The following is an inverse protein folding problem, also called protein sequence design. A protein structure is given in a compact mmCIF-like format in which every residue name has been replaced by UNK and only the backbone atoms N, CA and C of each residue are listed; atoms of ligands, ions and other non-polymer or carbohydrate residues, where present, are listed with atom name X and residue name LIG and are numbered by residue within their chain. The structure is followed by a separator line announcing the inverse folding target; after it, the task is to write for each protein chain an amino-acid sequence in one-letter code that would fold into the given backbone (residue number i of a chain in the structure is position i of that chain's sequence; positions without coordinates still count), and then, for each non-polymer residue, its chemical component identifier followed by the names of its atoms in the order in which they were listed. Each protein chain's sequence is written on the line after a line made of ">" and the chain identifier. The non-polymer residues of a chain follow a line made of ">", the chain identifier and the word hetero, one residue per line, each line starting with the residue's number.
data_IF_237077850221
#
_entry.id   IF_237077850221
#
_cell.length_a   1.000
_cell.length_b   1.000
_cell.length_c   1.000
_cell.angle_alpha   90.00
_cell.angle_beta   90.00
_cell.angle_gamma   90.00
#
_symmetry.space_group_name_H-M   'P 1'
#
loop_
_entity.id
_entity.type
_entity.pdbx_description
1 polymer ?
#
# COMPACT_ATOMS: atom_id res chain seq x y z
N UNK A 1 48.31 -30.41 7.85
CA UNK A 1 48.51 -30.67 9.20
C UNK A 1 48.38 -29.63 10.27
N UNK A 2 47.09 -29.13 10.32
CA UNK A 2 47.24 -28.11 12.03
C UNK A 2 45.97 -28.89 12.77
N UNK A 3 46.30 -29.33 13.59
CA UNK A 3 44.99 -30.13 14.85
C UNK A 3 45.37 -29.00 16.16
N UNK A 4 44.11 -29.27 16.28
CA UNK A 4 43.70 -28.39 17.39
C UNK A 4 42.43 -29.16 18.26
N UNK A 5 42.31 -29.30 19.37
CA UNK A 5 41.46 -30.42 19.81
C UNK A 5 40.11 -30.01 20.27
N UNK A 6 39.09 -30.82 20.02
CA UNK A 6 37.47 -30.83 19.65
C UNK A 6 37.31 -30.54 21.59
N UNK A 7 37.79 -30.20 22.83
CA UNK A 7 37.79 -30.55 23.87
C UNK A 7 37.87 -29.62 25.06
N UNK A 8 37.13 -28.39 24.73
CA UNK A 8 37.29 -27.05 26.06
C UNK A 8 35.63 -26.80 25.55
N UNK A 9 34.81 -27.66 26.74
CA UNK A 9 33.58 -28.01 26.95
C UNK A 9 32.63 -27.25 27.77
N UNK A 10 31.91 -26.08 27.24
CA UNK A 10 31.07 -25.46 28.20
C UNK A 10 29.49 -24.85 27.98
N UNK A 11 28.70 -26.52 27.52
CA UNK A 11 27.68 -26.57 27.95
C UNK A 11 27.08 -26.21 29.31
N UNK A 12 25.85 -25.21 28.64
CA UNK A 12 25.33 -24.05 29.92
C UNK A 12 23.76 -24.07 29.55
N UNK A 13 22.73 -25.16 29.42
CA UNK A 13 21.78 -25.08 28.83
C UNK A 13 21.05 -24.10 30.14
N UNK A 14 20.99 -22.93 29.67
CA UNK A 14 19.94 -22.00 30.62
C UNK A 14 18.80 -22.08 30.13
N UNK A 15 17.98 -23.35 30.27
CA UNK A 15 16.39 -22.92 29.56
C UNK A 15 15.26 -22.29 30.59
N UNK A 16 15.74 -20.87 29.48
CA UNK A 16 14.60 -19.83 30.64
C UNK A 16 13.44 -19.21 29.65
N UNK A 17 12.49 -19.69 29.66
CA UNK A 17 10.87 -19.00 29.80
C UNK A 17 10.26 -18.34 27.98
N UNK A 18 9.90 -19.38 27.47
CA UNK A 18 8.96 -18.33 26.12
C UNK A 18 8.46 -17.17 26.11
N UNK A 19 7.78 -16.56 25.23
CA UNK A 19 6.64 -16.36 25.02
C UNK A 19 6.47 -15.36 23.54
N UNK A 20 5.60 -16.41 22.62
CA UNK A 20 4.52 -15.30 21.70
C UNK A 20 4.76 -14.70 20.87
N UNK A 21 4.68 -15.21 19.39
CA UNK A 21 4.60 -14.60 18.23
C UNK A 21 5.00 -15.48 17.37
N UNK A 22 4.35 -16.76 16.62
CA UNK A 22 5.05 -16.92 15.29
C UNK A 22 4.31 -16.14 14.52
N UNK A 23 5.18 -15.28 14.03
CA UNK A 23 5.57 -14.46 12.51
C UNK A 23 5.93 -15.98 11.19
N UNK A 24 4.40 -15.92 10.63
CA UNK A 24 3.79 -16.64 9.82
C UNK A 24 4.65 -16.68 8.31
N UNK A 25 6.23 -16.12 8.22
CA UNK A 25 6.75 -15.84 6.94
C UNK A 25 8.17 -16.94 6.75
N UNK A 26 7.94 -17.38 5.61
CA UNK A 26 9.15 -18.30 5.33
C UNK A 26 10.22 -17.63 5.49
N UNK A 27 11.27 -18.19 5.52
CA UNK A 27 12.40 -17.63 5.67
C UNK A 27 13.42 -17.21 4.72
N UNK A 28 13.39 -15.54 4.92
CA UNK A 28 13.42 -14.51 3.86
C UNK A 28 15.05 -14.55 3.15
N UNK A 29 15.19 -15.41 2.04
CA UNK A 29 17.08 -14.80 1.41
C UNK A 29 17.23 -14.11 1.52
N UNK A 30 19.09 -13.99 1.69
CA UNK A 30 20.07 -12.58 2.18
C UNK A 30 19.43 -12.03 0.66
N UNK A 31 19.08 -10.88 0.94
CA UNK A 31 19.27 -9.60 0.11
C UNK A 31 19.88 -8.46 0.35
N UNK A 32 20.98 -7.56 -0.82
CA UNK A 32 21.10 -6.07 -0.51
C UNK A 32 20.21 -5.35 0.08
N UNK A 33 20.40 -4.67 1.66
CA UNK A 33 19.55 -3.73 1.93
C UNK A 33 19.67 -1.96 1.39
N UNK A 34 20.79 -1.91 0.82
CA UNK A 34 21.10 -0.26 0.47
C UNK A 34 21.07 -0.48 -1.36
N UNK A 35 20.34 -1.49 -1.61
CA UNK A 35 19.81 -0.81 -3.32
C UNK A 35 18.44 -0.56 -2.84
N UNK A 36 17.99 1.18 -3.31
CA UNK A 36 16.73 1.58 -3.17
C UNK A 36 15.88 1.13 -4.81
N UNK A 37 15.12 0.85 -5.00
CA UNK A 37 14.02 0.71 -6.48
C UNK A 37 12.81 2.07 -5.70
N UNK A 38 12.08 2.62 -7.02
CA UNK A 38 10.87 3.23 -6.73
C UNK A 38 9.90 2.29 -6.46
N UNK A 39 9.43 1.62 -7.22
CA UNK A 39 8.65 0.12 -7.08
C UNK A 39 8.70 -0.47 -5.72
N UNK A 40 10.04 -0.12 -4.37
CA UNK A 40 10.00 -1.11 -3.72
C UNK A 40 11.10 -2.41 -3.91
N UNK A 41 11.71 -2.88 -2.85
CA UNK A 41 12.79 -3.95 -2.88
C UNK A 41 12.30 -5.29 -2.45
N UNK A 42 12.63 -6.45 -2.44
CA UNK A 42 12.76 -7.58 -1.88
C UNK A 42 11.55 -7.86 -0.69
N UNK A 43 10.42 -8.11 -0.82
CA UNK A 43 9.41 -8.41 0.25
C UNK A 43 9.26 -6.82 1.18
N UNK A 44 8.64 -5.64 0.07
CA UNK A 44 8.52 -4.61 1.08
C UNK A 44 6.83 -4.66 1.76
N UNK A 45 7.29 -4.58 2.97
CA UNK A 45 6.19 -4.55 4.05
C UNK A 45 6.56 -3.39 4.63
N UNK A 46 6.61 -2.27 4.12
CA UNK A 46 6.42 -1.13 4.74
C UNK A 46 5.64 -1.16 6.32
N UNK A 47 6.26 -0.72 7.48
CA UNK A 47 5.68 -0.22 8.87
C UNK A 47 4.23 0.02 8.37
N UNK A 48 4.10 1.29 7.82
CA UNK A 48 3.21 2.32 7.84
C UNK A 48 1.88 2.22 6.10
N UNK A 49 2.38 0.98 5.77
CA UNK A 49 1.63 1.16 4.36
C UNK A 49 0.24 1.48 3.72
N UNK A 50 -0.79 0.98 5.42
CA UNK A 50 -2.08 1.48 5.15
C UNK A 50 -2.46 2.93 5.20
N UNK A 51 -1.58 3.76 5.87
CA UNK A 51 -1.25 5.60 5.81
C UNK A 51 -1.37 5.78 4.50
N UNK A 52 -0.14 5.34 4.05
CA UNK A 52 0.62 5.66 2.67
C UNK A 52 -0.28 5.54 2.02
N UNK A 53 -0.92 4.33 1.54
CA UNK A 53 -2.45 4.18 0.35
C UNK A 53 -3.34 4.93 0.79
N UNK A 54 -3.76 5.49 2.54
CA UNK A 54 -4.79 5.98 2.94
C UNK A 54 -4.16 7.54 1.76
N UNK A 55 -3.36 8.07 2.22
CA UNK A 55 -2.76 9.34 1.46
C UNK A 55 -3.16 9.38 -0.08
N UNK A 56 -2.52 8.66 -0.12
CA UNK A 56 -2.59 8.20 -2.42
C UNK A 56 -3.80 7.97 -2.63
N UNK A 57 -4.59 7.86 -2.08
CA UNK A 57 -6.12 7.49 -2.20
C UNK A 57 -7.04 8.48 -2.12
N UNK A 58 -6.93 9.26 -1.27
CA UNK A 58 -7.44 10.38 -0.52
C UNK A 58 -7.17 11.52 -1.74
N UNK A 59 -5.91 11.14 -1.86
CA UNK A 59 -5.18 12.22 -3.30
C UNK A 59 -5.68 11.93 -4.59
N UNK A 60 -5.79 10.56 -4.95
CA UNK A 60 -6.22 10.68 -5.92
C UNK A 60 -8.32 10.99 -6.32
N UNK A 61 -8.77 10.19 -5.15
CA UNK A 61 -10.30 10.48 -4.94
C UNK A 61 -10.46 12.16 -4.87
N UNK A 62 -10.05 13.01 -4.73
CA UNK A 62 -9.94 14.71 -4.72
C UNK A 62 -9.61 15.05 -6.03
N UNK A 63 -8.55 14.47 -6.56
CA UNK A 63 -8.74 14.71 -8.18
C UNK A 63 -9.13 14.95 -8.68
N UNK A 64 -9.83 13.09 -8.88
CA UNK A 64 -11.39 12.83 -9.39
C UNK A 64 -12.55 13.18 -9.66
N UNK A 65 -12.72 13.89 -8.01
CA UNK A 65 -14.04 14.84 -7.83
C UNK A 65 -13.21 16.47 -8.56
N UNK A 66 -12.34 17.06 -8.36
CA UNK A 66 -12.18 17.86 -9.18
C UNK A 66 -12.48 18.07 -10.12
N UNK A 67 -11.79 17.28 -11.16
CA UNK A 67 -11.78 17.03 -12.52
C UNK A 67 -13.58 16.85 -12.92
N UNK A 68 -14.18 15.51 -12.23
CA UNK A 68 -15.40 15.57 -12.17
C UNK A 68 -16.48 16.81 -12.16
N UNK A 69 -16.59 17.57 -11.36
CA UNK A 69 -16.84 18.96 -11.24
C UNK A 69 -16.57 19.48 -12.14
N UNK A 70 -15.53 19.76 -12.97
CA UNK A 70 -15.00 20.87 -14.38
C UNK A 70 -15.12 20.26 -15.40
N UNK A 71 -14.97 18.79 -15.68
CA UNK A 71 -16.06 17.97 -16.51
C UNK A 71 -17.62 18.27 -16.42
N UNK A 72 -18.44 18.42 -15.61
CA UNK A 72 -19.73 18.58 -15.81
C UNK A 72 -19.93 20.14 -15.96
N UNK A 73 -19.29 20.76 -15.73
CA UNK A 73 -19.09 22.37 -15.75
C UNK A 73 -19.05 22.92 -17.17
N UNK A 74 -18.44 22.20 -17.84
CA UNK A 74 -18.04 22.54 -19.23
C UNK A 74 -18.81 21.54 -20.04
N UNK A 75 -19.36 20.79 -19.72
CA UNK A 75 -20.74 20.27 -20.75
C UNK A 75 -21.84 21.06 -20.89
N UNK A 76 -21.98 21.42 -22.06
CA UNK A 76 -23.33 21.74 -22.48
C UNK A 76 -23.72 20.57 -23.35
N UNK A 77 -25.44 20.34 -23.38
CA UNK A 77 -26.36 19.49 -23.91
C UNK A 77 -27.25 21.40 -24.92
N UNK A 78 -27.15 21.02 -26.15
CA UNK A 78 -27.91 21.79 -27.03
C UNK A 78 -29.07 21.51 -26.83
N UNK A 79 -29.94 20.08 -26.86
CA UNK A 79 -31.27 19.53 -26.57
C UNK A 79 -31.52 18.88 -25.39
N UNK A 80 -32.66 19.01 -25.27
CA UNK A 80 -33.37 18.20 -23.88
C UNK A 80 -33.38 16.93 -23.73
N UNK A 81 -33.14 16.37 -22.86
CA UNK A 81 -33.32 14.84 -23.17
C UNK A 81 -35.04 14.07 -22.94
N UNK A 82 -35.60 13.82 -23.92
CA UNK A 82 -37.05 13.17 -23.99
C UNK A 82 -37.30 12.52 -23.16
N UNK A 83 -35.99 11.25 -21.93
CA UNK A 83 -36.47 9.92 -21.44
C UNK A 83 -34.94 10.65 -19.66
N UNK A 84 -35.72 10.13 -18.79
CA UNK A 84 -34.58 10.47 -17.99
C UNK A 84 -33.47 9.97 -18.10
N UNK A 85 -32.49 10.28 -17.38
CA UNK A 85 -30.87 9.79 -17.86
C UNK A 85 -30.15 10.39 -16.53
N UNK A 86 -28.83 9.58 -16.20
CA UNK A 86 -28.71 9.99 -14.69
C UNK A 86 -27.66 10.82 -14.64
N UNK A 87 -27.22 11.59 -15.68
CA UNK A 87 -26.67 12.37 -16.17
C UNK A 87 -27.26 14.02 -15.69
N UNK A 88 -29.02 13.95 -15.71
CA UNK A 88 -29.42 14.92 -15.13
C UNK A 88 -29.05 15.29 -13.85
N UNK A 89 -28.95 14.06 -12.86
CA UNK A 89 -28.39 14.36 -11.49
C UNK A 89 -27.47 15.56 -11.34
N UNK A 90 -26.53 15.96 -12.58
CA UNK A 90 -25.28 16.25 -11.95
C UNK A 90 -25.09 17.36 -13.11
N UNK A 91 -25.98 17.67 -14.09
CA UNK A 91 -25.36 18.41 -15.28
C UNK A 91 -25.59 19.71 -14.93
N UNK A 92 -25.16 20.54 -15.13
CA UNK A 92 -25.45 22.21 -15.23
C UNK A 92 -26.92 22.90 -15.73
N UNK A 93 -27.44 22.09 -16.56
CA UNK A 93 -28.79 22.26 -17.03
C UNK A 93 -29.98 22.17 -16.04
N UNK A 94 -29.99 20.99 -15.68
CA UNK A 94 -30.95 20.30 -14.48
C UNK A 94 -30.64 20.84 -12.82
N UNK A 95 -29.55 21.72 -12.79
CA UNK A 95 -29.76 22.35 -11.64
C UNK A 95 -30.79 23.74 -11.52
N UNK A 96 -31.31 23.43 -10.41
CA UNK A 96 -31.96 24.34 -10.01
C UNK A 96 -31.33 25.71 -9.15
#
# INVERSE_FOLDING_TARGET
>A
MVWTRPEQLGISSSSSGGSGGASGGTPHKPYPKHVWSPSGGWWAQPKQWKRNTLIVGAGITAFMAFVFVKSAELEQRTLYPRVWIPSMIWSKQFKV
#
